data_IF_777380711853
#
_entry.id   IF_777380711853
#
_cell.length_a   1.000
_cell.length_b   1.000
_cell.length_c   1.000
_cell.angle_alpha   90.00
_cell.angle_beta   90.00
_cell.angle_gamma   90.00
#
_symmetry.space_group_name_H-M   'P 1'
#
loop_
_entity.id
_entity.type
_entity.pdbx_description
1 polymer ?
#
# COMPACT_ATOMS: atom_id res chain seq x y z
N UNK A 1 13.99 7.58 -25.39
CA UNK A 1 12.91 6.11 -24.67
C UNK A 1 13.74 5.84 -23.40
N UNK A 2 14.62 5.80 -23.35
CA UNK A 2 15.93 5.29 -21.84
C UNK A 2 15.39 5.78 -20.92
N UNK A 3 15.47 7.47 -20.59
CA UNK A 3 14.67 7.87 -19.67
C UNK A 3 13.21 7.60 -18.71
N UNK A 4 11.94 7.45 -19.57
CA UNK A 4 10.58 7.05 -19.55
C UNK A 4 11.21 5.56 -18.81
N UNK A 5 12.07 4.93 -19.90
CA UNK A 5 11.95 2.96 -19.09
C UNK A 5 12.37 2.98 -17.86
N UNK A 6 13.08 4.02 -16.97
CA UNK A 6 13.53 3.92 -15.69
C UNK A 6 12.88 4.72 -14.93
N UNK A 7 11.99 5.56 -15.40
CA UNK A 7 10.59 6.22 -14.76
C UNK A 7 9.60 5.03 -14.82
N UNK A 8 9.71 4.31 -15.15
CA UNK A 8 8.29 3.87 -15.77
C UNK A 8 8.65 2.36 -14.64
N UNK A 9 10.22 1.22 -14.46
CA UNK A 9 10.48 0.92 -14.02
C UNK A 9 10.03 1.45 -12.53
N UNK A 10 10.91 2.18 -12.31
CA UNK A 10 10.61 2.65 -10.48
C UNK A 10 9.80 3.02 -9.72
N UNK A 11 8.45 3.59 -10.81
CA UNK A 11 7.04 3.62 -10.42
C UNK A 11 6.71 2.52 -10.56
N UNK A 12 6.56 1.70 -11.55
CA UNK A 12 5.97 0.15 -11.28
C UNK A 12 6.72 -0.92 -10.35
N UNK A 13 7.74 -0.93 -9.55
CA UNK A 13 8.59 -0.63 -8.19
C UNK A 13 8.19 -0.88 -7.46
N UNK A 14 7.12 0.52 -7.09
CA UNK A 14 6.57 0.70 -6.04
C UNK A 14 5.81 0.62 -5.98
N UNK A 15 4.79 0.77 -6.84
CA UNK A 15 3.38 0.75 -7.18
C UNK A 15 2.75 -0.69 -6.96
N UNK A 16 3.64 -1.77 -7.34
CA UNK A 16 3.36 -2.93 -7.13
C UNK A 16 3.73 -4.13 -5.55
N UNK A 17 5.28 -3.04 -5.36
CA UNK A 17 5.79 -3.30 -4.05
C UNK A 17 5.20 -3.28 -2.96
N UNK A 18 4.37 -1.97 -2.85
CA UNK A 18 4.10 -1.24 -1.97
C UNK A 18 2.96 -1.95 -1.02
N UNK A 19 2.24 -3.23 -1.35
CA UNK A 19 1.17 -3.73 -0.82
C UNK A 19 2.34 -4.84 0.02
N UNK A 20 3.27 -5.25 -0.57
CA UNK A 20 4.27 -6.09 -0.05
C UNK A 20 4.95 -5.23 1.48
N UNK A 21 5.67 -4.19 1.22
CA UNK A 21 5.74 -3.04 2.38
C UNK A 21 4.44 -2.50 3.50
N UNK A 22 3.75 -3.16 3.34
CA UNK A 22 2.24 -2.91 4.10
C UNK A 22 2.34 -4.17 4.97
N UNK A 23 2.20 -5.25 4.18
CA UNK A 23 2.73 -6.31 4.92
C UNK A 23 3.61 -6.68 5.80
N UNK A 24 5.13 -6.25 5.24
CA UNK A 24 6.20 -6.36 6.41
C UNK A 24 6.08 -4.97 7.04
N UNK A 25 5.17 -4.12 8.02
CA UNK A 25 5.06 -3.34 8.58
C UNK A 25 5.75 -2.12 8.52
N UNK A 26 6.56 -2.33 7.38
CA UNK A 26 7.45 -0.91 6.77
C UNK A 26 6.55 0.44 6.15
N UNK A 27 5.27 0.26 6.27
CA UNK A 27 4.58 1.46 5.66
C UNK A 27 4.79 2.54 7.30
N UNK A 28 4.83 4.26 7.09
CA UNK A 28 4.56 5.31 8.21
C UNK A 28 3.36 4.68 8.97
N UNK A 29 3.66 3.91 9.98
CA UNK A 29 2.07 3.65 10.77
C UNK A 29 2.39 5.19 11.61
N UNK A 30 1.46 5.36 12.57
CA UNK A 30 1.25 6.53 13.26
C UNK A 30 1.70 5.99 14.65
N UNK A 31 3.03 5.21 14.60
CA UNK A 31 3.76 5.40 15.65
C UNK A 31 3.98 5.69 17.33
N UNK A 32 3.82 7.14 16.55
CA UNK A 32 3.57 8.42 18.03
C UNK A 32 2.27 7.84 19.31
N UNK A 33 1.44 6.62 18.77
CA UNK A 33 0.21 6.71 19.48
C UNK A 33 0.92 5.09 20.17
N UNK A 34 1.60 4.42 19.66
CA UNK A 34 1.99 3.00 20.12
C UNK A 34 2.64 2.85 21.59
N UNK A 35 2.90 3.35 22.35
CA UNK A 35 3.56 3.31 23.61
C UNK A 35 2.54 3.47 24.38
N UNK A 36 1.46 4.55 24.01
CA UNK A 36 0.35 5.02 25.15
C UNK A 36 -0.79 3.97 25.16
N UNK A 37 -1.00 3.58 24.09
CA UNK A 37 -2.20 2.61 24.46
C UNK A 37 -2.08 0.95 24.13
N UNK A 38 -2.65 0.15 25.29
CA UNK A 38 -2.44 -1.27 25.43
C UNK A 38 -2.74 -2.22 24.15
N UNK A 39 -2.42 -2.95 24.03
CA UNK A 39 -2.43 -4.69 23.03
C UNK A 39 -3.70 -3.89 21.86
N UNK A 40 -5.03 -4.13 22.80
CA UNK A 40 -6.14 -3.70 22.43
C UNK A 40 -6.61 -2.50 21.45
N UNK A 41 -5.83 -1.51 22.09
CA UNK A 41 -5.68 -0.05 21.60
C UNK A 41 -4.94 0.19 20.01
N UNK A 42 -3.62 -0.53 20.42
CA UNK A 42 -3.24 -0.65 19.02
C UNK A 42 -3.96 -1.09 17.81
N UNK A 43 -4.22 -2.51 17.96
CA UNK A 43 -5.52 -2.94 16.75
C UNK A 43 -6.34 -2.34 16.60
N UNK A 44 -7.43 -1.50 17.42
CA UNK A 44 -8.31 -0.41 16.85
C UNK A 44 -7.94 0.52 16.13
N UNK A 45 -6.92 0.99 16.89
CA UNK A 45 -5.88 1.90 15.80
C UNK A 45 -5.48 1.45 14.53
N UNK A 46 -5.30 0.45 14.06
CA UNK A 46 -4.82 -0.04 12.98
C UNK A 46 -5.98 0.01 12.28
N UNK A 47 -7.32 -0.81 12.75
CA UNK A 47 -8.86 -1.02 12.06
C UNK A 47 -9.24 0.59 11.56
N UNK A 48 -8.97 1.35 12.20
CA UNK A 48 -9.27 3.16 12.41
C UNK A 48 -8.48 3.46 10.75
N UNK A 49 -7.11 3.42 11.11
CA UNK A 49 -5.97 3.67 10.06
C UNK A 49 -6.70 3.26 8.48
N UNK A 50 -6.80 1.81 8.62
CA UNK A 50 -7.09 0.87 7.30
C UNK A 50 -8.42 1.45 6.69
N UNK A 51 -9.88 1.33 7.55
CA UNK A 51 -11.01 2.05 7.00
C UNK A 51 -11.05 3.81 7.01
N UNK A 52 -10.70 4.14 7.78
CA UNK A 52 -10.70 5.83 7.62
C UNK A 52 -9.83 6.30 6.37
N UNK A 53 -8.58 5.86 6.38
CA UNK A 53 -7.66 6.60 5.33
C UNK A 53 -7.45 5.70 3.98
N UNK A 54 -6.79 4.46 4.39
CA UNK A 54 -6.02 3.60 3.40
C UNK A 54 -7.30 3.41 2.51
N UNK A 55 -8.36 2.26 2.86
CA UNK A 55 -9.94 2.08 2.00
C UNK A 55 -10.53 3.20 1.22
N UNK A 56 -10.82 4.36 1.50
CA UNK A 56 -11.14 5.62 1.23
C UNK A 56 -10.46 6.39 -0.08
N UNK A 57 -8.92 6.29 0.37
CA UNK A 57 -8.21 6.98 -0.82
C UNK A 57 -7.92 6.20 -1.55
N UNK A 58 -7.70 4.41 -1.48
CA UNK A 58 -7.50 3.54 -2.74
C UNK A 58 -8.68 3.41 -3.39
N UNK A 59 -9.90 3.55 -3.31
CA UNK A 59 -11.39 3.62 -3.84
C UNK A 59 -11.38 4.61 -4.57
N UNK A 60 -10.88 6.10 -4.19
CA UNK A 60 -11.41 6.98 -4.65
C UNK A 60 -10.15 7.14 -5.98
N UNK A 61 -9.03 6.53 -6.05
CA UNK A 61 -7.94 6.43 -6.68
C UNK A 61 -8.78 5.50 -7.92
N UNK A 62 -9.26 4.58 -7.65
CA UNK A 62 -9.85 3.17 -8.55
C UNK A 62 -10.65 4.40 -9.66
N UNK A 63 -11.98 4.88 -8.93
CA UNK A 63 -13.07 5.82 -9.27
C UNK A 63 -12.61 7.10 -9.79
N UNK A 64 -11.41 7.21 -10.03
CA UNK A 64 -10.81 8.81 -10.67
C UNK A 64 -10.58 8.74 -12.07
N UNK A 65 -10.14 7.19 -12.21
CA UNK A 65 -9.04 7.16 -13.32
C UNK A 65 -9.55 6.14 -14.50
N UNK A 66 -10.66 5.65 -13.87
CA UNK A 66 -11.47 4.58 -14.74
C UNK A 66 -11.87 5.29 -16.38
N UNK A 67 -12.48 6.23 -16.90
CA UNK A 67 -12.66 7.04 -18.06
C UNK A 67 -11.40 7.01 -18.46
N UNK A 68 -10.31 7.61 -18.15
CA UNK A 68 -8.79 8.09 -18.72
C UNK A 68 -8.20 6.64 -19.32
N UNK A 69 -8.91 5.93 -18.48
CA UNK A 69 -7.47 4.26 -18.25
C UNK A 69 -8.44 3.41 -19.63
N UNK A 70 -9.75 3.94 -19.53
CA UNK A 70 -10.54 2.30 -21.01
C UNK A 70 -9.79 3.50 -22.30
N UNK A 71 -10.47 4.80 -22.15
CA UNK A 71 -9.65 5.16 -23.59
C UNK A 71 -7.68 5.34 -23.60
N UNK A 72 -6.90 5.11 -23.03
CA UNK A 72 -5.64 5.41 -23.12
C UNK A 72 -5.42 3.60 -23.60
N UNK A 73 -6.42 2.78 -23.12
CA UNK A 73 -6.30 1.27 -24.04
C UNK A 73 -6.84 1.23 -24.76
N UNK A 74 -8.26 2.22 -25.33
CA UNK A 74 -8.88 1.93 -26.54
C UNK A 74 -7.49 2.67 -27.59
N UNK A 75 -7.18 3.47 -27.13
CA UNK A 75 -5.64 3.70 -28.19
C UNK A 75 -4.66 3.21 -28.30
N UNK A 76 -4.38 2.57 -27.61
CA UNK A 76 -3.06 2.00 -27.17
C UNK A 76 -2.18 3.12 -27.15
N UNK A 77 -2.77 4.21 -26.08
CA UNK A 77 -2.00 5.42 -25.94
C UNK A 77 -0.20 5.15 -25.59
N UNK A 78 0.78 5.97 -26.54
CA UNK A 78 2.45 6.12 -26.43
C UNK A 78 2.39 7.20 -25.75
N UNK A 79 3.76 7.69 -25.50
CA UNK A 79 4.08 8.57 -25.09
C UNK A 79 3.83 9.39 -26.10
N UNK A 80 3.75 11.12 -25.67
CA UNK A 80 3.47 11.83 -26.38
C UNK A 80 5.03 12.52 -26.62
N UNK A 81 5.94 12.17 -26.26
CA UNK A 81 7.75 12.33 -27.03
C UNK A 81 7.88 11.78 -28.10
N UNK A 82 8.90 12.61 -28.85
CA UNK A 82 9.32 12.09 -29.97
C UNK A 82 9.96 10.92 -30.42
N UNK A 83 10.42 10.23 -28.95
CA UNK A 83 11.04 9.13 -28.98
C UNK A 83 10.39 8.16 -27.96
N UNK A 84 9.36 8.39 -27.05
CA UNK A 84 8.36 8.03 -26.10
C UNK A 84 8.29 6.82 -26.38
N UNK A 85 8.44 5.62 -25.23
CA UNK A 85 7.85 4.63 -25.40
C UNK A 85 6.33 4.29 -25.41
N UNK A 86 5.63 3.33 -26.46
CA UNK A 86 4.63 3.07 -27.10
C UNK A 86 3.51 2.49 -26.05
N UNK A 87 3.77 1.89 -24.68
CA UNK A 87 3.12 1.12 -23.92
C UNK A 87 2.64 2.34 -22.92
N UNK A 88 1.74 3.61 -22.85
CA UNK A 88 1.81 4.27 -21.50
C UNK A 88 0.55 3.83 -20.98
N UNK A 89 -0.23 3.56 -22.26
CA UNK A 89 -1.80 2.44 -21.77
C UNK A 89 -1.21 1.58 -20.42
N UNK A 90 -0.27 0.93 -20.27
CA UNK A 90 0.32 0.04 -19.43
C UNK A 90 0.45 0.51 -18.25
N UNK A 91 1.76 1.73 -18.74
CA UNK A 91 1.95 2.18 -17.28
C UNK A 91 0.89 3.15 -16.43
N UNK A 92 -0.07 3.36 -16.94
CA UNK A 92 -1.74 4.38 -16.27
C UNK A 92 -2.36 2.54 -15.45
N UNK A 93 -1.78 1.29 -16.21
CA UNK A 93 -2.84 0.25 -15.40
C UNK A 93 -2.05 0.52 -14.08
N UNK A 94 -0.31 0.73 -13.83
CA UNK A 94 0.06 0.28 -12.55
C UNK A 94 -0.66 1.19 -11.22
N UNK A 95 -1.20 2.28 -11.94
CA UNK A 95 -2.29 2.63 -10.24
C UNK A 95 -3.37 2.02 -10.03
N UNK A 96 -4.62 1.52 -10.84
CA UNK A 96 -5.53 0.26 -10.23
C UNK A 96 -4.96 -0.73 -9.99
N UNK A 97 -3.88 -1.36 -10.42
CA UNK A 97 -3.46 -2.29 -9.78
C UNK A 97 -2.63 -2.20 -8.62
N UNK A 98 -2.00 -0.71 -8.33
CA UNK A 98 -1.55 -0.55 -7.46
C UNK A 98 -2.62 -0.53 -5.94
N UNK A 99 -3.40 0.24 -6.57
CA UNK A 99 -4.85 0.39 -5.39
C UNK A 99 -5.62 -0.81 -5.33
N UNK A 100 -5.37 -1.69 -5.95
CA UNK A 100 -6.57 -3.08 -5.96
C UNK A 100 -5.63 -3.99 -4.69
N UNK A 101 -4.05 -4.03 -4.74
CA UNK A 101 -3.29 -4.99 -3.97
C UNK A 101 -3.02 -4.05 -3.07
N UNK A 102 -3.12 -2.81 -2.47
CA UNK A 102 -3.49 -1.96 -1.78
C UNK A 102 -4.69 -2.51 -0.47
N UNK A 103 -5.72 -2.34 -1.47
CA UNK A 103 -6.94 -2.65 -0.85
C UNK A 103 -7.06 -4.43 -0.83
N UNK A 104 -6.73 -5.42 -1.08
CA UNK A 104 -6.17 -6.79 -0.50
C UNK A 104 -5.61 -6.85 0.49
N UNK A 105 -4.43 -6.16 0.57
CA UNK A 105 -3.30 -6.19 1.56
C UNK A 105 -3.86 -5.93 3.00
N UNK A 106 -4.62 -4.40 2.73
CA UNK A 106 -5.28 -3.80 4.03
C UNK A 106 -6.13 -4.22 4.71
N UNK A 107 -7.06 -5.27 3.99
CA UNK A 107 -8.17 -6.28 4.16
C UNK A 107 -7.25 -7.48 5.20
N UNK A 108 -6.17 -8.03 4.64
CA UNK A 108 -5.98 -8.51 5.62
C UNK A 108 -5.49 -8.20 6.59
N UNK A 109 -4.58 -7.36 6.73
CA UNK A 109 -4.38 -6.46 8.04
C UNK A 109 -5.70 -6.16 8.89
N UNK A 110 -6.97 -5.54 8.38
CA UNK A 110 -7.67 -5.04 9.26
C UNK A 110 -8.77 -6.60 10.11
N UNK A 111 -8.26 -7.86 9.26
CA UNK A 111 -8.68 -8.85 9.47
C UNK A 111 -7.95 -9.07 10.50
N UNK A 112 -6.96 -9.32 10.28
CA UNK A 112 -5.83 -9.77 11.57
C UNK A 112 -6.26 -8.84 12.83
N UNK A 113 -6.42 -7.91 12.76
CA UNK A 113 -6.28 -7.26 14.16
C UNK A 113 -7.72 -7.17 14.50
N UNK A 114 -8.84 -7.25 13.65
CA UNK A 114 -10.38 -7.69 14.35
C UNK A 114 -10.02 -9.13 14.90
N UNK A 115 -9.52 -10.01 14.43
CA UNK A 115 -9.10 -11.42 14.99
C UNK A 115 -8.31 -11.76 16.39
N UNK A 116 -7.80 -10.29 16.35
CA UNK A 116 -6.74 -10.15 17.68
C UNK A 116 -7.72 -9.67 18.71
N UNK A 117 -8.48 -8.41 18.33
CA UNK A 117 -9.64 -7.89 19.62
C UNK A 117 -10.72 -8.76 19.67
N UNK A 118 -10.56 -9.43 19.21
CA UNK A 118 -11.74 -11.26 19.45
C UNK A 118 -11.23 -12.26 20.36
N UNK A 119 -9.99 -12.30 20.38
CA UNK A 119 -9.20 -12.87 21.35
C UNK A 119 -8.77 -13.97 20.34
N UNK A 120 -9.35 -14.74 19.04
CA UNK A 120 -8.99 -15.60 18.12
C UNK A 120 -7.57 -15.86 17.64
N UNK A 121 -7.20 -14.87 17.94
CA UNK A 121 -5.51 -14.88 17.64
C UNK A 121 -4.58 -14.16 18.90
N UNK A 122 -3.56 -15.00 19.00
CA UNK A 122 -2.68 -14.48 19.78
C UNK A 122 -1.70 -13.21 19.58
N UNK A 123 -1.71 -12.44 20.21
CA UNK A 123 -1.50 -10.97 20.34
C UNK A 123 0.33 -11.13 19.53
N UNK A 124 0.78 -10.65 18.64
CA UNK A 124 1.94 -10.23 18.32
C UNK A 124 3.22 -9.96 19.29
N UNK A 125 4.13 -10.73 19.41
CA UNK A 125 4.77 -10.84 20.98
C UNK A 125 5.53 -9.09 20.67
N UNK A 126 5.68 -8.01 21.43
CA UNK A 126 6.42 -7.09 21.43
C UNK A 126 7.94 -7.18 21.63
N UNK A 127 8.41 -7.22 20.44
CA UNK A 127 9.86 -8.01 20.01
C UNK A 127 10.68 -7.11 21.12
N UNK A 128 11.39 -8.17 21.35
CA UNK A 128 11.92 -9.03 23.03
C UNK A 128 12.42 -7.81 23.41
N UNK A 129 12.59 -6.61 24.46
CA UNK A 129 13.56 -5.65 24.67
C UNK A 129 14.95 -6.46 25.43
N UNK A 130 15.29 -7.45 23.89
CA UNK A 130 16.54 -8.05 24.47
C UNK A 130 17.93 -8.03 23.94
N UNK A 131 17.50 -6.80 22.72
CA UNK A 131 18.33 -6.61 21.62
C UNK A 131 19.19 -5.13 22.13
N UNK A 132 18.90 -4.60 23.28
CA UNK A 132 19.42 -3.36 23.41
C UNK A 132 20.72 -3.14 24.50
N UNK A 133 21.27 -4.13 25.25
CA UNK A 133 22.35 -4.53 26.10
C UNK A 133 23.57 -4.95 26.06
N UNK A 134 23.60 -5.40 24.36
CA UNK A 134 25.33 -5.40 23.99
C UNK A 134 25.91 -4.02 23.06
N UNK A 135 25.62 -3.22 23.64
CA UNK A 135 26.54 -2.06 23.11
C UNK A 135 26.99 -1.02 24.25
N UNK A 136 27.93 -1.47 25.04
CA UNK A 136 28.66 -0.97 26.43
C UNK A 136 30.23 -0.53 25.89
#
# INVERSE_FOLDING_TARGET
>A
WLNELVIYAFAAMFMLGAAAALRDDDHVRVDILRPRFGAAGRNWIELAGIYLFLFPIMIRILTTGEQGLARSWSLLEGSRESDGLPFLYLFKTLVPAFAVLMLAQGLSEALKAALRLTGRLEEATPPSATEGAHGA
#
